data_IF_717267009300
#
_entry.id   IF_717267009300
#
_cell.length_a   1.000
_cell.length_b   1.000
_cell.length_c   1.000
_cell.angle_alpha   90.00
_cell.angle_beta   90.00
_cell.angle_gamma   90.00
#
_symmetry.space_group_name_H-M   'P 1'
#
loop_
_entity.id
_entity.type
_entity.pdbx_description
1 polymer ?
#
# COMPACT_ATOMS: atom_id res chain seq x y z
N UNK A 1 1.30 -2.20 -5.31
CA UNK A 1 2.06 -3.18 -4.37
C UNK A 1 1.96 -3.65 -3.37
N UNK A 2 2.25 -2.89 -2.31
CA UNK A 2 1.74 -2.91 -0.41
C UNK A 2 0.60 -2.98 -0.61
N UNK A 3 -0.48 -2.57 -0.81
CA UNK A 3 -1.86 -2.78 -1.44
C UNK A 3 -2.58 -4.20 -1.26
N UNK A 4 -1.92 -3.96 -2.21
CA UNK A 4 -2.00 -5.57 -2.50
C UNK A 4 -1.60 -6.49 -1.86
N UNK A 5 -0.49 -6.28 -0.97
CA UNK A 5 0.04 -7.67 -0.28
C UNK A 5 -0.96 -7.40 1.43
N UNK A 6 -0.97 -6.05 1.85
CA UNK A 6 -1.44 -5.84 3.31
C UNK A 6 -2.47 -5.33 2.50
N UNK A 7 -3.01 -4.72 2.03
CA UNK A 7 -4.83 -4.50 1.98
C UNK A 7 -5.55 -5.31 2.54
N UNK A 8 -6.77 -4.91 3.24
CA UNK A 8 -8.05 -5.32 3.59
C UNK A 8 -8.24 -6.46 2.88
N UNK A 9 -8.44 -6.70 1.27
CA UNK A 9 -8.57 -7.70 0.33
C UNK A 9 -7.55 -8.64 -0.10
N UNK A 10 -6.37 -8.56 0.78
CA UNK A 10 -5.14 -9.58 0.44
C UNK A 10 -5.55 -10.89 1.72
N UNK A 11 -5.04 -11.71 0.93
CA UNK A 11 -5.54 -13.16 1.43
C UNK A 11 -4.64 -12.85 2.96
N UNK A 12 -3.48 -12.33 2.61
CA UNK A 12 -2.42 -12.46 4.01
C UNK A 12 -3.57 -11.76 5.04
N UNK A 13 -3.84 -10.55 4.79
CA UNK A 13 -4.56 -9.67 5.96
C UNK A 13 -5.63 -10.44 6.52
N UNK A 14 -6.13 -11.18 5.65
CA UNK A 14 -7.59 -12.22 5.85
C UNK A 14 -6.89 -13.44 6.78
N UNK A 15 -6.01 -13.76 6.50
CA UNK A 15 -5.80 -15.29 7.28
C UNK A 15 -4.83 -14.59 8.77
N UNK A 16 -4.36 -13.48 8.72
CA UNK A 16 -3.97 -12.99 10.34
C UNK A 16 -5.01 -12.36 10.86
N UNK A 17 -5.86 -11.96 10.27
CA UNK A 17 -7.36 -11.30 11.03
C UNK A 17 -8.07 -12.49 11.59
N UNK A 18 -8.29 -13.51 10.61
CA UNK A 18 -9.02 -14.52 11.03
C UNK A 18 -8.58 -15.67 12.27
N UNK A 19 -7.27 -15.63 12.25
CA UNK A 19 -6.11 -16.22 13.36
C UNK A 19 -6.26 -15.26 14.65
N UNK A 20 -6.24 -13.84 14.70
CA UNK A 20 -6.38 -13.25 15.33
C UNK A 20 -5.10 -12.54 16.07
N UNK A 21 -4.19 -12.65 15.06
CA UNK A 21 -2.66 -12.15 15.22
C UNK A 21 -2.63 -10.41 14.62
N UNK A 22 -3.38 -10.27 14.01
CA UNK A 22 -3.96 -8.93 13.51
C UNK A 22 -5.90 -8.34 13.74
N UNK A 23 -5.83 -7.12 14.00
CA UNK A 23 -6.82 -6.62 13.91
C UNK A 23 -7.14 -5.67 13.22
N UNK A 24 -7.73 -4.49 13.41
CA UNK A 24 -8.47 -4.08 12.40
C UNK A 24 -7.32 -2.57 12.48
N UNK A 25 -6.63 -2.42 13.41
CA UNK A 25 -5.59 -1.17 13.68
C UNK A 25 -4.73 -1.58 12.56
N UNK A 26 -4.56 -2.53 11.47
CA UNK A 26 -3.31 -2.83 10.25
C UNK A 26 -4.00 -1.04 9.57
N UNK A 27 -3.08 -0.20 9.73
CA UNK A 27 -2.45 0.88 8.79
C UNK A 27 -1.70 0.68 7.50
N UNK A 28 -2.16 0.90 6.42
CA UNK A 28 -0.77 1.47 5.46
C UNK A 28 -0.91 2.75 5.12
N UNK A 29 0.33 3.43 4.86
CA UNK A 29 0.84 4.68 4.81
C UNK A 29 1.77 4.24 3.41
N UNK A 30 1.21 5.35 2.57
CA UNK A 30 2.44 5.40 1.25
C UNK A 30 2.56 7.02 1.25
N UNK A 31 3.82 7.56 1.47
CA UNK A 31 4.12 8.41 0.85
C UNK A 31 5.30 8.87 -0.11
N UNK A 32 5.03 9.77 -1.22
CA UNK A 32 5.76 9.95 -2.62
C UNK A 32 5.72 11.49 -2.80
N UNK A 33 6.93 11.67 -2.44
CA UNK A 33 7.16 12.64 -2.86
C UNK A 33 8.53 12.60 -3.82
N UNK A 34 8.76 14.29 -4.56
CA UNK A 34 10.02 14.38 -5.18
C UNK A 34 11.29 14.08 -4.99
N UNK A 35 11.30 14.11 -3.13
CA UNK A 35 12.89 13.80 -2.51
C UNK A 35 12.89 12.77 -1.54
N UNK A 36 11.55 12.42 -1.47
CA UNK A 36 11.57 11.02 -0.31
C UNK A 36 10.14 10.22 -1.19
N UNK A 37 10.54 9.11 -0.69
CA UNK A 37 9.44 8.15 -0.64
C UNK A 37 10.28 6.97 0.81
N UNK A 38 8.69 7.06 1.28
CA UNK A 38 8.29 5.39 2.29
C UNK A 38 7.10 5.02 2.23
N UNK A 39 7.34 3.89 3.22
CA UNK A 39 5.86 2.95 3.12
C UNK A 39 5.99 2.58 5.04
N UNK A 40 5.11 3.02 5.51
CA UNK A 40 4.81 2.87 6.78
C UNK A 40 4.10 1.98 6.84
N UNK A 41 3.72 0.45 7.69
CA UNK A 41 3.08 -0.21 8.09
C UNK A 41 2.94 -0.29 9.88
N UNK A 42 1.69 0.14 10.41
CA UNK A 42 1.38 -0.12 11.76
C UNK A 42 0.39 -1.01 12.29
N UNK A 43 0.26 -0.98 13.54
CA UNK A 43 -0.63 -2.59 13.85
C UNK A 43 -0.55 -2.54 15.05
N UNK A 44 -1.17 -2.53 16.31
CA UNK A 44 -1.66 -3.50 17.48
C UNK A 44 -1.37 -5.43 17.11
N UNK A 45 -0.62 -5.55 17.93
CA UNK A 45 -0.32 -7.13 17.91
C UNK A 45 0.25 -7.80 19.19
N UNK A 46 -0.20 -8.92 19.44
CA UNK A 46 0.39 -9.60 20.35
C UNK A 46 2.15 -10.32 20.36
N UNK A 47 2.15 -10.45 18.74
CA UNK A 47 3.42 -10.98 18.42
C UNK A 47 4.22 -10.28 17.53
N UNK A 48 4.65 -8.96 17.81
CA UNK A 48 5.21 -8.28 17.39
C UNK A 48 6.81 -8.73 16.62
N UNK A 49 7.64 -9.28 17.36
CA UNK A 49 9.05 -9.86 16.57
C UNK A 49 8.47 -10.58 15.40
N UNK A 50 7.56 -12.08 15.13
CA UNK A 50 6.94 -12.77 14.72
C UNK A 50 6.33 -12.45 13.46
N UNK A 51 5.77 -11.47 13.67
CA UNK A 51 5.17 -10.40 12.23
C UNK A 51 5.61 -9.83 11.76
N UNK A 52 6.87 -8.90 12.23
CA UNK A 52 7.93 -7.74 12.05
C UNK A 52 8.55 -8.77 10.63
N UNK A 53 9.23 -10.49 11.45
CA UNK A 53 9.57 -11.22 10.32
C UNK A 53 9.12 -11.59 9.34
N UNK A 54 7.72 -11.46 9.83
CA UNK A 54 6.77 -12.71 8.29
C UNK A 54 6.80 -11.35 7.44
N UNK A 55 6.32 -10.23 7.30
CA UNK A 55 6.05 -8.97 6.78
C UNK A 55 7.39 -8.91 6.14
N UNK A 56 8.47 -8.49 6.79
CA UNK A 56 10.03 -8.11 5.60
C UNK A 56 10.39 -9.67 4.96
N UNK A 57 10.05 -10.58 5.43
CA UNK A 57 10.13 -12.07 4.80
C UNK A 57 9.38 -12.18 3.35
N UNK A 58 7.98 -11.43 3.52
CA UNK A 58 7.28 -11.07 2.61
C UNK A 58 7.46 -9.82 1.39
N UNK A 59 7.67 -8.57 1.97
CA UNK A 59 8.33 -7.82 1.07
C UNK A 59 9.57 -8.37 0.33
N UNK A 60 10.77 -8.91 0.65
CA UNK A 60 11.82 -9.49 0.13
C UNK A 60 11.01 -10.94 -1.07
N UNK A 61 10.06 -11.51 -0.96
CA UNK A 61 10.05 -12.02 -1.77
C UNK A 61 8.29 -11.68 -2.56
N UNK A 62 8.08 -10.29 -2.59
CA UNK A 62 7.05 -10.11 -3.27
C UNK A 62 6.68 -10.51 -4.64
N UNK A 63 7.32 -11.03 -5.58
CA UNK A 63 7.41 -11.32 -6.96
C UNK A 63 6.84 -12.67 -6.97
N UNK A 64 6.62 -13.33 -5.95
CA UNK A 64 6.36 -14.83 -5.41
C UNK A 64 4.90 -14.51 -4.53
N UNK A 65 4.58 -13.54 -4.35
CA UNK A 65 3.12 -13.50 -3.46
C UNK A 65 2.07 -13.97 -4.05
N UNK A 66 1.10 -14.43 -3.36
CA UNK A 66 -0.25 -15.04 -3.73
C UNK A 66 -0.82 -14.02 -3.90
N UNK A 67 -0.60 -12.85 -3.58
CA UNK A 67 -1.82 -11.47 -3.61
C UNK A 67 -1.14 -10.81 -4.80
N UNK A 68 0.17 -11.15 -5.32
CA UNK A 68 0.58 -10.20 -6.90
C UNK A 68 -0.03 -11.01 -7.79
N UNK A 69 -1.14 -10.47 -8.17
CA UNK A 69 -1.63 -11.24 -9.60
C UNK A 69 -2.57 -10.21 -10.33
N UNK A 70 -2.89 -9.82 -11.21
CA UNK A 70 -3.49 -9.45 -12.32
C UNK A 70 -5.17 -9.22 -11.35
N UNK A 71 -5.30 -10.22 -11.52
CA UNK A 71 -6.93 -10.10 -11.04
C UNK A 71 -6.79 -9.16 -9.66
N UNK A 72 -6.46 -9.53 -9.01
CA UNK A 72 -6.00 -8.71 -7.96
C UNK A 72 -5.88 -6.90 -7.53
N UNK A 73 -5.07 -6.91 -8.80
CA UNK A 73 -4.16 -5.03 -9.29
C UNK A 73 -5.53 -5.00 -9.59
N UNK A 74 -6.28 -5.23 -10.15
CA UNK A 74 -7.98 -5.28 -10.82
C UNK A 74 -8.87 -4.25 -9.31
N UNK A 75 -9.19 -5.50 -8.33
CA UNK A 75 -9.68 -5.07 -7.56
C UNK A 75 -9.14 -4.01 -6.23
N UNK A 76 -8.05 -3.59 -6.91
CA UNK A 76 -7.25 -2.55 -6.00
C UNK A 76 -7.98 -1.46 -6.92
N UNK A 77 -7.28 -1.93 -8.13
CA UNK A 77 -7.71 -0.49 -9.03
C UNK A 77 -9.17 0.06 -8.66
N UNK A 78 -9.93 -0.32 -8.52
CA UNK A 78 -11.42 -0.47 -8.16
C UNK A 78 -11.74 0.34 -7.35
N UNK A 79 -11.09 -0.20 -5.78
CA UNK A 79 -10.87 0.41 -4.62
C UNK A 79 -10.67 1.96 -5.04
N UNK A 80 -9.06 2.06 -5.30
CA UNK A 80 -9.25 3.32 -5.45
C UNK A 80 -9.43 4.05 -6.52
N UNK A 81 -10.34 3.78 -7.18
CA UNK A 81 -11.33 4.80 -7.69
C UNK A 81 -12.39 4.91 -7.42
N UNK A 82 -12.92 4.13 -6.43
CA UNK A 82 -13.79 4.50 -5.93
C UNK A 82 -13.96 5.50 -4.95
N UNK A 83 -12.67 5.12 -4.09
CA UNK A 83 -12.01 6.31 -2.94
C UNK A 83 -11.96 7.64 -3.67
N UNK A 84 -11.52 7.86 -4.74
CA UNK A 84 -11.23 8.97 -5.61
C UNK A 84 -12.20 9.20 -5.73
N UNK A 85 -13.35 8.74 -6.18
CA UNK A 85 -15.13 8.87 -6.66
C UNK A 85 -15.68 10.02 -4.90
N UNK A 86 -15.52 9.05 -4.34
CA UNK A 86 -16.14 9.55 -2.85
C UNK A 86 -15.08 10.96 -2.53
N UNK A 87 -14.46 10.89 -2.72
CA UNK A 87 -12.88 12.07 -2.17
C UNK A 87 -13.73 13.67 -3.32
N UNK A 88 -14.12 13.64 -4.50
CA UNK A 88 -14.52 14.37 -4.67
C UNK A 88 -15.79 14.78 -4.79
N UNK A 89 -16.40 14.31 -3.82
CA UNK A 89 -17.43 15.22 -3.23
C UNK A 89 -16.95 16.29 -1.74
N UNK A 90 -15.93 16.01 -1.60
CA UNK A 90 -15.21 16.82 -0.79
C UNK A 90 -14.35 18.44 -1.38
N UNK A 91 -14.62 19.35 -1.66
CA UNK A 91 -13.96 20.60 -1.81
C UNK A 91 -12.83 21.31 -1.23
N UNK A 92 -12.93 20.70 0.04
CA UNK A 92 -11.59 20.78 0.82
C UNK A 92 -10.69 19.79 0.43
N UNK A 93 -11.06 18.66 0.04
CA UNK A 93 -9.99 17.26 0.06
C UNK A 93 -9.02 18.13 -1.78
N UNK A 94 -10.19 18.39 -2.79
CA UNK A 94 -9.83 18.85 -3.95
C UNK A 94 -8.83 19.60 -3.84
N UNK A 95 -8.51 20.91 -3.15
CA UNK A 95 -8.10 22.15 -2.71
C UNK A 95 -6.83 21.86 -2.16
N UNK A 96 -6.79 20.80 -1.15
CA UNK A 96 -5.13 20.37 -0.66
C UNK A 96 -5.02 19.68 -1.17
N UNK A 97 -5.52 18.86 -2.65
CA UNK A 97 -4.67 17.51 -3.20
C UNK A 97 -4.36 18.49 -4.58
N UNK A 98 -5.07 19.30 -4.78
CA UNK A 98 -4.64 19.61 -6.32
C UNK A 98 -3.20 20.64 -6.16
N UNK A 99 -2.39 19.35 -6.17
CA UNK A 99 -1.25 20.32 -6.98
C UNK A 99 -0.13 19.53 -8.16
N UNK A 100 -0.30 20.26 -9.07
CA UNK A 100 0.11 19.47 -10.49
C UNK A 100 1.53 19.16 -10.08
N UNK A 101 2.19 18.05 -10.72
CA UNK A 101 3.16 17.40 -10.40
C UNK A 101 4.42 17.89 -11.37
N UNK A 102 5.88 18.19 -11.13
CA UNK A 102 6.16 18.44 -12.08
C UNK A 102 6.54 18.29 -13.99
N UNK A 103 5.65 17.02 -13.62
CA UNK A 103 5.36 16.54 -15.28
C UNK A 103 3.59 17.08 -15.81
N UNK A 104 3.39 17.61 -15.07
CA UNK A 104 1.72 18.80 -15.21
C UNK A 104 1.27 17.41 -14.45
N UNK A 105 0.94 16.46 -14.14
CA UNK A 105 -0.03 15.55 -13.68
C UNK A 105 -0.91 16.05 -12.52
N UNK A 106 -2.12 15.81 -12.57
CA UNK A 106 -2.75 16.64 -11.90
C UNK A 106 -3.95 15.50 -10.62
N UNK A 107 -4.52 15.47 -9.75
CA UNK A 107 -5.18 14.75 -9.07
C UNK A 107 -6.62 13.94 -10.19
N UNK A 108 -6.83 14.78 -11.66
CA UNK A 108 -7.87 14.72 -12.18
C UNK A 108 -7.63 13.22 -12.99
N UNK A 109 -6.13 13.12 -13.90
CA UNK A 109 -5.37 12.45 -14.03
C UNK A 109 -5.65 11.40 -13.08
N UNK A 110 -5.60 10.71 -12.14
CA UNK A 110 -6.08 9.63 -11.46
C UNK A 110 -6.29 8.37 -12.11
N UNK A 111 -7.99 8.45 -12.23
CA UNK A 111 -8.61 7.49 -13.06
C UNK A 111 -8.03 7.00 -14.55
N UNK A 112 -7.35 7.66 -15.30
CA UNK A 112 -6.65 6.94 -16.59
C UNK A 112 -5.63 6.55 -16.27
N UNK A 113 -4.72 6.94 -15.06
CA UNK A 113 -3.58 6.59 -14.73
C UNK A 113 -3.79 5.00 -14.12
N UNK A 114 -4.88 4.81 -13.25
CA UNK A 114 -5.71 3.48 -12.42
C UNK A 114 -5.88 2.82 -14.09
N UNK A 115 -6.07 2.97 -14.93
CA UNK A 115 -6.82 2.50 -16.11
C UNK A 115 -5.00 1.82 -16.93
N UNK A 116 -3.85 2.63 -17.17
CA UNK A 116 -3.09 2.33 -18.10
C UNK A 116 -2.08 1.75 -16.98
N UNK A 117 -1.86 1.40 -15.86
CA UNK A 117 -0.79 0.89 -14.67
C UNK A 117 -1.35 -0.60 -14.96
N UNK A 118 0.29 -1.34 -15.28
CA UNK A 118 0.01 -2.79 -15.36
C UNK A 118 0.29 -3.39 -14.47
N UNK A 119 0.45 -4.88 -14.04
CA UNK A 119 1.07 -5.46 -13.10
C UNK A 119 2.62 -5.70 -13.03
N UNK A 120 3.43 -5.46 -14.35
CA UNK A 120 4.34 -5.39 -14.73
C UNK A 120 5.27 -3.83 -14.12
N UNK A 121 4.43 -2.98 -14.01
CA UNK A 121 4.77 -1.17 -13.50
C UNK A 121 4.88 -1.17 -12.05
N UNK A 122 3.93 -2.52 -11.75
CA UNK A 122 4.04 -2.18 -9.99
C UNK A 122 4.87 -2.93 -9.16
N UNK A 123 5.26 -4.20 -10.59
CA UNK A 123 6.29 -4.88 -10.20
C UNK A 123 7.80 -4.33 -10.17
N UNK A 124 8.21 -3.77 -11.18
CA UNK A 124 9.45 -3.13 -11.60
C UNK A 124 9.31 -1.79 -10.70
N UNK A 125 8.05 -0.87 -10.29
CA UNK A 125 7.98 0.45 -9.07
C UNK A 125 8.64 -0.49 -7.51
N UNK A 126 7.74 -1.94 -6.96
CA UNK A 126 8.32 -2.61 -6.37
C UNK A 126 9.58 -2.82 -6.20
N UNK A 127 10.80 -3.28 -7.01
CA UNK A 127 11.33 -3.62 -6.77
C UNK A 127 12.65 -2.58 -7.00
N UNK A 128 12.35 -1.48 -7.57
CA UNK A 128 13.17 -0.19 -7.08
C UNK A 128 13.27 0.44 -5.47
N UNK A 129 12.16 0.50 -5.17
CA UNK A 129 11.82 0.63 -3.99
C UNK A 129 12.54 -0.23 -2.70
N UNK A 130 12.08 -1.73 -2.83
CA UNK A 130 12.67 -2.56 -2.04
C UNK A 130 14.33 -2.68 -1.96
N UNK A 131 15.16 -2.84 -3.38
CA UNK A 131 16.50 -2.82 -3.81
C UNK A 131 17.02 -1.78 -3.20
N UNK A 132 16.66 -0.10 -2.79
CA UNK A 132 17.08 1.09 -2.79
C UNK A 132 16.61 1.13 -1.49
N UNK A 133 15.82 0.83 -0.61
CA UNK A 133 15.47 1.45 0.98
C UNK A 133 15.64 0.33 2.11
N UNK A 134 15.93 0.99 2.96
CA UNK A 134 16.02 0.04 4.03
C UNK A 134 15.12 -0.03 5.22
N UNK A 135 14.78 -1.05 5.69
CA UNK A 135 13.64 -1.33 6.34
C UNK A 135 13.82 -1.25 7.43
N UNK A 136 12.99 -0.87 8.41
CA UNK A 136 13.13 -0.39 9.73
C UNK A 136 12.00 -0.90 10.82
N UNK A 137 12.12 -1.62 11.90
CA UNK A 137 11.14 -1.67 12.91
C UNK A 137 11.23 -0.70 13.97
N UNK A 138 10.46 -0.74 14.49
CA UNK A 138 9.87 -0.15 15.61
C UNK A 138 9.00 -0.57 16.61
N UNK A 139 9.28 -1.59 17.60
CA UNK A 139 7.92 -1.62 18.96
C UNK A 139 7.67 -0.98 19.91
N UNK A 140 6.62 -1.00 20.44
CA UNK A 140 6.43 -0.01 21.54
C UNK A 140 5.73 -1.63 22.85
N UNK A 141 6.41 -1.99 23.39
CA UNK A 141 5.79 -2.98 24.38
C UNK A 141 4.81 -2.11 26.12
N UNK A 142 4.01 -2.30 26.27
CA UNK A 142 3.47 -2.14 27.39
C UNK A 142 4.19 -2.46 28.59
N UNK A 143 4.11 -1.26 29.63
CA UNK A 143 4.82 -1.05 30.72
C UNK A 143 4.36 -2.22 31.51
#
# INVERSE_FOLDING_TARGET
LFTMMFGWTSQRFQRLYESGKLDASLSLEIEVDHRFHFVMLTMDTKEPVALSHQFRKAIRNFMKDEDVTEDHLDIVKTEMYGEFLHSMDSLEYIATQYHPTETGSTLFDLPKLLQEITLEDVLEAGHDLIDNSDMVDCTIFPI
#
